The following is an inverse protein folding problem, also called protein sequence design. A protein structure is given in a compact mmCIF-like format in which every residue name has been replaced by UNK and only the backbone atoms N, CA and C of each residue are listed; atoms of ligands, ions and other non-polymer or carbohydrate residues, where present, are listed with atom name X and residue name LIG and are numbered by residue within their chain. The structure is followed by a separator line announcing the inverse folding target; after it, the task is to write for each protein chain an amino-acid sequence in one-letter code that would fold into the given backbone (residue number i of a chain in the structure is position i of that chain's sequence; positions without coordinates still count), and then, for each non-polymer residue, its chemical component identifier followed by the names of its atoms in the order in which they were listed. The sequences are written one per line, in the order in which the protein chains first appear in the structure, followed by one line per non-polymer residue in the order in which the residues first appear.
data_IF_080247983171
#
_entry.id   IF_080247983171
#
_cell.length_a   1.000
_cell.length_b   1.000
_cell.length_c   1.000
_cell.angle_alpha   90.00
_cell.angle_beta   90.00
_cell.angle_gamma   90.00
#
_symmetry.space_group_name_H-M   'P 1'
#
loop_
_entity.id
_entity.type
_entity.pdbx_description
1 polymer ?
#
# COMPACT_ATOMS: atom_id res chain seq x y z
N UNK A 1 -35.40 7.28 -1.21
CA UNK A 1 -36.32 7.21 0.16
C UNK A 1 -36.30 6.56 0.63
N UNK A 2 -35.77 6.01 2.38
CA UNK A 2 -36.38 4.80 3.07
C UNK A 2 -37.21 4.39 3.31
N UNK A 3 -38.42 3.46 3.16
CA UNK A 3 -39.33 3.37 3.56
C UNK A 3 -39.83 3.96 4.96
N UNK A 4 -40.01 4.30 5.45
CA UNK A 4 -40.52 4.53 6.81
C UNK A 4 -41.18 3.45 7.52
N UNK A 5 -40.97 3.29 8.52
CA UNK A 5 -41.32 1.58 9.17
C UNK A 5 -41.25 0.36 9.44
N UNK A 6 -39.55 -0.03 8.80
CA UNK A 6 -38.71 -1.27 9.50
C UNK A 6 -37.71 -1.10 9.95
N UNK A 7 -37.46 -0.71 10.76
CA UNK A 7 -35.81 -0.92 11.74
C UNK A 7 -36.41 -1.58 12.66
N UNK A 8 -35.05 -1.90 12.94
CA UNK A 8 -34.84 -3.20 13.70
C UNK A 8 -35.16 -4.95 13.39
N UNK A 9 -35.31 -4.74 12.36
CA UNK A 9 -35.32 -6.34 11.86
C UNK A 9 -34.51 -7.46 12.53
N UNK A 10 -34.71 -8.76 11.90
CA UNK A 10 -33.58 -10.06 12.27
C UNK A 10 -32.82 -10.31 11.54
N UNK A 11 -33.74 -9.66 10.10
CA UNK A 11 -32.98 -10.13 8.86
C UNK A 11 -33.43 -9.08 7.71
N UNK A 12 -32.54 -9.08 7.00
CA UNK A 12 -31.99 -7.88 5.75
C UNK A 12 -30.82 -7.15 6.14
N UNK A 13 -30.65 -6.17 5.59
CA UNK A 13 -29.20 -5.70 5.17
C UNK A 13 -29.22 -4.54 6.66
N UNK A 14 -30.66 -3.84 6.76
CA UNK A 14 -30.32 -2.86 7.72
C UNK A 14 -31.04 -3.61 9.14
N UNK A 15 -30.61 -5.30 9.43
CA UNK A 15 -31.25 -6.10 10.31
C UNK A 15 -30.14 -5.31 11.79
N UNK A 16 -30.78 -6.00 13.08
CA UNK A 16 -30.77 -5.44 14.19
C UNK A 16 -30.77 -3.82 14.78
N UNK A 17 -31.19 -4.01 16.25
CA UNK A 17 -30.85 -2.86 16.82
C UNK A 17 -30.88 -1.90 16.18
N UNK A 18 -31.14 -0.79 15.94
CA UNK A 18 -31.35 0.73 15.72
C UNK A 18 -31.10 1.24 16.53
N UNK A 19 -29.68 1.63 17.14
CA UNK A 19 -28.82 2.27 18.24
C UNK A 19 -27.97 3.09 17.76
N UNK A 20 -27.55 4.59 18.16
CA UNK A 20 -26.52 5.40 18.19
C UNK A 20 -25.02 5.15 18.11
N UNK A 21 -24.51 4.87 17.24
CA UNK A 21 -22.79 4.55 17.41
C UNK A 21 -22.42 5.66 17.99
N UNK A 22 -21.68 5.60 19.52
CA UNK A 22 -20.80 6.54 20.11
C UNK A 22 -19.17 6.50 18.84
N UNK A 23 -18.57 7.46 19.03
CA UNK A 23 -17.16 7.66 17.78
C UNK A 23 -16.57 7.63 19.26
N UNK A 24 -15.83 6.61 19.02
CA UNK A 24 -14.84 6.18 20.73
C UNK A 24 -13.26 6.17 19.65
N UNK A 25 -12.21 7.17 20.79
CA UNK A 25 -11.07 7.75 20.11
C UNK A 25 -10.53 5.86 19.62
N UNK A 26 -9.55 5.67 18.67
CA UNK A 26 -8.67 4.85 18.18
C UNK A 26 -8.21 3.86 19.28
N UNK A 27 -8.12 2.34 19.80
CA UNK A 27 -7.16 2.34 20.49
C UNK A 27 -5.40 2.57 20.13
N UNK A 28 -4.30 2.85 20.84
CA UNK A 28 -3.14 2.92 20.82
C UNK A 28 -2.20 1.71 19.74
N UNK A 29 -3.04 0.82 19.68
CA UNK A 29 -2.40 -0.84 18.95
C UNK A 29 -2.95 -1.16 17.62
N UNK A 30 -3.95 0.10 17.61
CA UNK A 30 -4.21 0.07 15.77
C UNK A 30 -3.39 0.60 15.02
N UNK A 31 -2.49 1.92 15.50
CA UNK A 31 -1.25 3.13 15.16
C UNK A 31 -0.28 1.92 14.49
N UNK A 32 -0.02 0.71 15.07
CA UNK A 32 1.16 -0.44 15.52
C UNK A 32 2.02 -0.03 13.22
N UNK A 33 2.55 -0.17 13.45
CA UNK A 33 2.94 -0.18 11.40
C UNK A 33 2.87 0.89 10.67
N UNK A 34 2.88 2.31 11.34
CA UNK A 34 2.57 3.11 11.08
C UNK A 34 4.00 3.98 10.93
N UNK A 35 4.70 4.41 10.05
CA UNK A 35 6.06 4.61 9.80
C UNK A 35 6.28 6.20 10.35
N UNK A 36 7.28 6.53 11.44
CA UNK A 36 7.22 7.96 12.40
C UNK A 36 8.21 8.90 11.26
N UNK A 37 8.30 9.85 11.46
CA UNK A 37 9.35 10.74 10.76
C UNK A 37 10.96 10.31 11.01
N UNK A 38 11.36 9.96 12.14
CA UNK A 38 12.46 9.73 12.45
C UNK A 38 12.84 8.42 11.50
N UNK A 39 11.85 7.70 11.63
CA UNK A 39 11.56 5.72 10.64
C UNK A 39 11.94 5.90 9.48
N UNK A 40 11.45 7.23 8.66
CA UNK A 40 11.30 7.69 7.51
C UNK A 40 13.06 7.77 6.64
N UNK A 41 13.56 8.76 7.69
CA UNK A 41 14.54 9.33 7.65
C UNK A 41 15.88 8.32 7.64
N UNK A 42 16.16 7.43 8.74
CA UNK A 42 16.34 6.60 8.81
C UNK A 42 16.51 5.52 7.70
N UNK A 43 15.18 4.91 7.49
CA UNK A 43 14.87 4.23 5.79
C UNK A 43 15.47 4.88 4.42
N UNK A 44 15.56 5.86 4.42
CA UNK A 44 16.21 6.78 3.21
C UNK A 44 17.42 6.63 3.43
N UNK A 45 18.18 6.98 4.24
CA UNK A 45 19.84 6.63 4.56
C UNK A 45 20.14 5.30 4.39
N UNK A 46 19.80 4.05 4.98
CA UNK A 46 19.77 2.90 4.40
C UNK A 46 19.85 2.43 3.28
N UNK A 47 18.79 2.92 2.77
CA UNK A 47 18.80 2.71 1.04
C UNK A 47 19.38 3.48 0.27
N UNK A 48 19.89 4.56 0.61
CA UNK A 48 21.24 4.88 -0.19
C UNK A 48 22.70 4.25 -0.10
N UNK A 49 23.16 3.97 1.13
CA UNK A 49 24.01 3.00 1.40
C UNK A 49 23.99 1.88 0.82
N UNK A 50 23.19 1.00 1.28
CA UNK A 50 23.09 -0.51 1.03
C UNK A 50 22.58 -0.44 -0.51
N UNK A 51 21.90 0.25 -1.07
CA UNK A 51 21.79 0.24 -3.03
C UNK A 51 19.88 -0.46 -3.07
N UNK A 52 20.05 -1.18 -4.43
CA UNK A 52 18.98 -2.16 -4.54
C UNK A 52 19.28 -3.51 -4.64
N UNK A 53 18.45 -4.29 -4.14
CA UNK A 53 18.62 -5.86 -4.45
C UNK A 53 18.91 -6.17 -5.94
N UNK A 54 19.35 -7.38 -6.42
CA UNK A 54 19.87 -7.86 -7.57
C UNK A 54 18.23 -8.08 -8.42
N UNK A 55 16.68 -8.56 -7.90
CA UNK A 55 15.75 -8.85 -8.35
C UNK A 55 15.24 -7.44 -8.30
N UNK A 56 15.16 -6.54 -7.35
CA UNK A 56 14.86 -5.05 -7.36
C UNK A 56 15.38 -4.15 -8.96
N UNK A 57 16.63 -4.44 -9.02
CA UNK A 57 17.43 -3.83 -10.47
C UNK A 57 17.13 -4.30 -11.74
N UNK A 58 16.75 -5.65 -11.81
CA UNK A 58 15.98 -6.44 -12.59
C UNK A 58 14.54 -5.88 -13.25
N UNK A 59 14.19 -5.34 -11.92
CA UNK A 59 12.43 -4.71 -12.12
C UNK A 59 12.65 -3.15 -12.77
N UNK A 60 13.66 -2.60 -11.96
CA UNK A 60 13.64 -1.24 -12.57
C UNK A 60 14.05 -1.23 -14.19
N UNK A 61 15.45 -2.42 -14.55
CA UNK A 61 15.59 -2.32 -15.97
C UNK A 61 14.20 -2.35 -16.96
N UNK A 62 13.41 -3.41 -16.26
CA UNK A 62 11.95 -3.74 -17.28
C UNK A 62 10.93 -2.64 -17.43
N UNK A 63 10.68 -1.93 -15.88
CA UNK A 63 10.13 -0.17 -16.07
C UNK A 63 10.09 0.73 -16.88
N UNK A 64 11.69 0.86 -16.97
CA UNK A 64 12.43 1.52 -18.00
C UNK A 64 11.83 1.27 -19.29
N UNK A 65 11.80 0.16 -19.75
CA UNK A 65 11.14 0.17 -21.20
C UNK A 65 9.60 -0.40 -21.00
N UNK A 66 8.99 0.13 -20.24
CA UNK A 66 7.72 0.10 -20.13
C UNK A 66 6.85 -1.33 -20.05
N UNK A 67 7.72 -2.48 -19.62
CA UNK A 67 7.15 -3.75 -19.65
C UNK A 67 6.65 -3.59 -18.25
N UNK A 68 5.61 -3.18 -17.85
CA UNK A 68 4.87 -3.30 -16.82
C UNK A 68 3.88 -4.76 -15.94
N UNK A 69 3.65 -5.25 -17.04
CA UNK A 69 2.56 -6.56 -16.75
C UNK A 69 4.00 -7.61 -16.57
N UNK A 70 4.76 -7.67 -17.41
CA UNK A 70 6.25 -8.21 -17.21
C UNK A 70 7.08 -8.34 -15.67
N UNK A 71 7.16 -6.92 -15.40
CA UNK A 71 7.59 -6.40 -14.19
C UNK A 71 6.63 -7.48 -13.66
N UNK A 72 5.47 -7.15 -13.79
CA UNK A 72 4.61 -7.74 -12.10
C UNK A 72 4.66 -8.84 -12.18
N UNK A 73 4.77 -9.83 -13.11
CA UNK A 73 4.51 -11.38 -13.03
C UNK A 73 5.49 -11.62 -12.57
N UNK A 74 7.26 -11.35 -12.96
CA UNK A 74 8.27 -11.42 -12.31
C UNK A 74 8.45 -11.03 -10.83
N UNK A 75 7.97 -9.90 -10.21
CA UNK A 75 7.42 -9.31 -9.11
C UNK A 75 7.03 -10.26 -7.82
N UNK A 76 5.88 -11.15 -8.32
CA UNK A 76 4.57 -11.93 -7.94
C UNK A 76 5.75 -13.19 -7.90
N UNK A 77 6.62 -13.22 -8.78
CA UNK A 77 7.34 -15.19 -8.64
C UNK A 77 8.53 -14.96 -7.33
N UNK A 78 8.69 -13.02 -7.51
CA UNK A 78 9.64 -12.95 -6.24
C UNK A 78 9.31 -13.41 -4.73
N UNK A 79 8.19 -11.95 -4.37
CA UNK A 79 7.68 -11.70 -3.59
C UNK A 79 6.59 -12.58 -2.82
N UNK A 80 5.67 -13.40 -4.07
CA UNK A 80 4.30 -14.33 -3.76
C UNK A 80 3.39 -13.99 -3.79
N UNK A 81 2.96 -12.75 -3.06
CA UNK A 81 1.62 -12.07 -3.73
C UNK A 81 1.56 -11.00 -4.33
N UNK A 82 0.07 -10.52 -5.12
CA UNK A 82 0.45 -9.79 -5.89
C UNK A 82 -0.04 -8.56 -5.43
N UNK A 83 -0.76 -8.24 -4.03
CA UNK A 83 -0.87 -7.13 -3.22
C UNK A 83 0.76 -6.14 -3.05
N UNK A 84 1.53 -7.57 -2.68
CA UNK A 84 2.86 -6.87 -2.46
C UNK A 84 3.53 -6.51 -3.59
N UNK A 85 3.82 -7.33 -4.25
CA UNK A 85 4.46 -6.76 -5.79
C UNK A 85 3.53 -5.85 -6.46
N UNK A 86 2.51 -5.22 -6.04
CA UNK A 86 1.73 -3.65 -6.73
C UNK A 86 2.57 -3.22 -5.62
N UNK A 87 3.00 -2.84 -4.74
CA UNK A 87 3.20 -1.95 -3.66
C UNK A 87 4.84 -2.07 -4.25
N UNK A 88 5.26 -3.12 -4.17
CA UNK A 88 6.98 -3.24 -4.67
C UNK A 88 6.96 -2.00 -6.04
N UNK A 89 6.38 -2.36 -6.87
CA UNK A 89 6.21 -1.66 -8.42
C UNK A 89 5.99 -0.61 -8.23
N UNK A 90 4.87 0.05 -7.76
CA UNK A 90 4.70 1.49 -7.35
C UNK A 90 6.44 2.10 -6.45
N UNK A 91 6.64 1.52 -5.86
CA UNK A 91 8.52 1.77 -4.71
C UNK A 91 9.25 2.22 -5.92
N UNK A 92 9.63 1.22 -6.65
CA UNK A 92 9.88 1.10 -7.66
C UNK A 92 10.37 2.09 -8.99
N UNK A 93 8.40 2.57 -9.45
CA UNK A 93 8.26 3.93 -10.32
C UNK A 93 8.42 4.86 -9.51
N UNK A 94 8.34 5.06 -8.45
CA UNK A 94 8.48 6.22 -7.68
C UNK A 94 10.24 6.65 -7.35
N UNK A 95 11.12 5.83 -7.71
CA UNK A 95 12.60 5.41 -7.29
C UNK A 95 12.79 6.33 -8.84
N UNK A 96 12.36 5.54 -10.13
CA UNK A 96 12.38 6.29 -11.50
C UNK A 96 12.66 7.64 -11.95
N UNK A 97 10.96 7.98 -10.79
CA UNK A 97 10.08 9.01 -11.27
C UNK A 97 11.51 10.12 -10.49
N UNK A 98 11.97 10.15 -9.09
CA UNK A 98 13.10 10.74 -8.27
C UNK A 98 14.08 10.46 -9.18
N UNK A 99 14.61 9.34 -9.67
CA UNK A 99 15.91 9.77 -10.19
C UNK A 99 16.12 10.27 -11.91
N UNK A 100 14.56 10.48 -12.79
CA UNK A 100 14.67 11.20 -13.93
C UNK A 100 14.88 13.38 -13.45
N UNK A 101 14.07 13.53 -12.16
CA UNK A 101 13.83 14.49 -11.76
C UNK A 101 15.25 15.16 -11.30
N UNK A 102 15.83 14.24 -10.99
CA UNK A 102 17.12 14.86 -10.49
C UNK A 102 18.43 14.91 -11.36
N UNK A 103 18.17 14.03 -12.26
CA UNK A 103 19.02 14.26 -13.83
C UNK A 103 18.59 15.53 -14.91
N UNK A 104 17.27 16.38 -14.46
CA UNK A 104 16.80 17.13 -15.11
C UNK A 104 17.32 18.77 -14.16
#
# INVERSE_FOLDING_TARGET
MSRPGVEGLAVGLNKGRAATKLETKPRQNRRKGVASKKTKVVRELVREITGFAPYERRVIEMLRISKDKRALKFLKRRIGTHLRAKRKREELQGVIIAQRKAHK
#
